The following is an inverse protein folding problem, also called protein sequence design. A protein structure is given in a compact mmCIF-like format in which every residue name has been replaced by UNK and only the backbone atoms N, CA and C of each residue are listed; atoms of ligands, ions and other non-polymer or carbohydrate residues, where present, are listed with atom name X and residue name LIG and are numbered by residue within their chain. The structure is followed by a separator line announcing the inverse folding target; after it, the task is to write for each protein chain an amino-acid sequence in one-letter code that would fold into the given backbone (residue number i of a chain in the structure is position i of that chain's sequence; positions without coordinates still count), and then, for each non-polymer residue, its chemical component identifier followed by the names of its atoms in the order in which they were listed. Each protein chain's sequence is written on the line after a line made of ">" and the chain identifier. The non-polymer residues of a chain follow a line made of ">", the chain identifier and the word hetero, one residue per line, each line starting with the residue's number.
data_IF_246915228869
#
_entry.id   IF_246915228869
#
_cell.length_a   1.000
_cell.length_b   1.000
_cell.length_c   1.000
_cell.angle_alpha   90.00
_cell.angle_beta   90.00
_cell.angle_gamma   90.00
#
_symmetry.space_group_name_H-M   'P 1'
#
loop_
_entity.id
_entity.type
_entity.pdbx_description
1 polymer ?
2 non-polymer ?
3 non-polymer ?
4 water ?
#
# COMPACT_ATOMS: atom_id res chain seq x y z
N UNK A 1 -9.30 -10.01 -13.09
CA UNK A 1 -9.42 -9.40 -14.40
C UNK A 1 -8.65 -8.07 -14.50
N UNK A 2 -7.85 -7.98 -15.50
CA UNK A 2 -7.08 -6.79 -15.67
C UNK A 2 -7.87 -5.69 -16.39
N UNK A 3 -8.65 -6.07 -17.40
CA UNK A 3 -9.37 -5.10 -18.19
C UNK A 3 -8.53 -4.55 -19.34
N UNK A 4 -9.16 -3.70 -20.15
CA UNK A 4 -8.56 -3.20 -21.37
C UNK A 4 -7.84 -1.87 -21.26
N UNK A 5 -7.79 -1.37 -20.02
CA UNK A 5 -7.40 -0.04 -19.72
C UNK A 5 -6.13 0.08 -18.85
N UNK A 6 -5.37 -0.98 -18.73
CA UNK A 6 -4.16 -1.00 -17.97
C UNK A 6 -4.27 -1.78 -16.66
N UNK A 7 -3.14 -2.21 -16.10
CA UNK A 7 -3.14 -3.10 -14.94
C UNK A 7 -3.03 -2.20 -13.69
N UNK A 8 -4.08 -2.14 -12.90
CA UNK A 8 -4.04 -1.30 -11.71
C UNK A 8 -2.92 -1.65 -10.73
N UNK A 9 -2.47 -2.92 -10.75
CA UNK A 9 -1.41 -3.34 -9.82
C UNK A 9 -0.07 -2.64 -10.17
N UNK A 10 0.04 -2.11 -11.37
CA UNK A 10 1.25 -1.47 -11.86
C UNK A 10 1.26 0.05 -11.66
N UNK A 11 0.26 0.55 -10.99
CA UNK A 11 0.10 1.94 -10.73
C UNK A 11 0.58 2.32 -9.32
N UNK A 12 1.40 3.33 -9.29
CA UNK A 12 1.98 3.76 -8.05
C UNK A 12 0.92 4.53 -7.25
N UNK A 13 1.02 4.52 -5.95
CA UNK A 13 0.06 5.25 -5.17
C UNK A 13 0.63 5.66 -3.84
N UNK A 14 0.23 6.82 -3.39
CA UNK A 14 0.56 7.32 -2.08
C UNK A 14 -0.66 7.32 -1.19
N UNK A 15 -1.76 6.73 -1.65
CA UNK A 15 -2.94 6.52 -0.85
C UNK A 15 -3.64 7.78 -0.36
N UNK A 16 -4.35 7.65 0.75
CA UNK A 16 -5.28 8.64 1.26
C UNK A 16 -4.50 9.72 1.95
N UNK A 17 -4.83 10.97 1.69
CA UNK A 17 -4.25 12.07 2.46
C UNK A 17 -4.88 12.16 3.83
N UNK A 18 -4.32 13.03 4.67
CA UNK A 18 -4.93 13.34 5.95
C UNK A 18 -6.35 13.78 5.81
N UNK A 19 -6.63 14.55 4.79
CA UNK A 19 -7.97 14.99 4.52
C UNK A 19 -9.02 13.89 4.33
N UNK A 20 -8.61 12.75 3.79
CA UNK A 20 -9.48 11.64 3.74
C UNK A 20 -9.44 10.77 5.01
N UNK A 21 -8.28 10.66 5.62
CA UNK A 21 -8.12 9.78 6.74
C UNK A 21 -8.84 10.32 7.98
N UNK A 22 -8.78 11.59 8.17
CA UNK A 22 -9.34 12.13 9.39
C UNK A 22 -10.84 11.89 9.58
N UNK A 23 -11.66 12.23 8.58
CA UNK A 23 -13.07 11.94 8.62
C UNK A 23 -13.40 10.49 8.92
N UNK A 24 -12.48 9.55 8.63
CA UNK A 24 -12.70 8.13 8.90
C UNK A 24 -12.14 7.74 10.26
N UNK A 25 -11.86 8.74 11.07
CA UNK A 25 -11.29 8.58 12.38
C UNK A 25 -10.00 7.72 12.43
N UNK A 26 -9.14 7.86 11.42
CA UNK A 26 -7.81 7.31 11.47
C UNK A 26 -6.75 8.35 11.76
N UNK A 27 -5.73 7.98 12.54
CA UNK A 27 -4.66 8.89 12.92
C UNK A 27 -3.38 8.67 12.13
N UNK A 28 -3.56 8.07 10.97
CA UNK A 28 -2.49 7.96 10.00
C UNK A 28 -3.02 8.10 8.58
N UNK A 29 -2.14 8.41 7.64
CA UNK A 29 -2.54 8.54 6.28
C UNK A 29 -1.73 7.59 5.37
N UNK A 30 -1.95 7.59 4.08
CA UNK A 30 -1.12 6.80 3.22
C UNK A 30 -1.78 5.53 2.74
N UNK A 31 -1.00 4.62 2.17
CA UNK A 31 -1.64 3.49 1.59
C UNK A 31 -2.35 2.60 2.65
N UNK A 32 -1.77 2.49 3.83
CA UNK A 32 -2.37 1.68 4.84
C UNK A 32 -3.74 2.25 5.23
N UNK A 33 -3.87 3.56 5.11
CA UNK A 33 -5.12 4.21 5.45
C UNK A 33 -6.16 3.89 4.40
N UNK A 34 -5.76 4.00 3.16
CA UNK A 34 -6.63 3.53 2.11
C UNK A 34 -7.09 2.08 2.28
N UNK A 35 -6.16 1.23 2.65
CA UNK A 35 -6.43 -0.19 2.79
C UNK A 35 -7.38 -0.45 3.94
N UNK A 36 -7.25 0.32 5.00
CA UNK A 36 -8.08 0.13 6.16
C UNK A 36 -9.49 0.54 5.82
N UNK A 37 -9.62 1.67 5.16
CA UNK A 37 -10.94 2.14 4.80
C UNK A 37 -11.62 1.15 3.83
N UNK A 38 -10.87 0.67 2.87
CA UNK A 38 -11.41 -0.32 1.99
C UNK A 38 -11.84 -1.57 2.76
N UNK A 39 -11.02 -2.03 3.65
CA UNK A 39 -11.34 -3.20 4.42
C UNK A 39 -12.64 -2.98 5.20
N UNK A 40 -12.82 -1.79 5.72
CA UNK A 40 -14.03 -1.51 6.46
C UNK A 40 -15.28 -1.56 5.56
N UNK A 41 -15.10 -1.31 4.27
CA UNK A 41 -16.22 -1.37 3.37
C UNK A 41 -16.35 -2.74 2.68
N UNK A 42 -15.50 -3.68 3.01
CA UNK A 42 -15.47 -4.93 2.29
C UNK A 42 -16.75 -5.79 2.42
N UNK A 43 -17.34 -5.76 3.60
CA UNK A 43 -18.44 -6.59 3.86
C UNK A 43 -19.64 -6.04 3.04
N UNK A 44 -19.82 -4.73 3.09
CA UNK A 44 -20.85 -4.07 2.31
C UNK A 44 -20.59 -4.20 0.81
N UNK A 45 -19.37 -3.99 0.38
CA UNK A 45 -19.03 -4.22 -1.02
C UNK A 45 -19.43 -5.62 -1.46
N UNK A 46 -19.12 -6.59 -0.66
CA UNK A 46 -19.34 -7.99 -0.99
C UNK A 46 -20.82 -8.32 -1.29
N UNK A 47 -21.72 -7.53 -0.72
CA UNK A 47 -23.08 -7.57 -1.18
C UNK A 47 -23.26 -7.50 -2.67
N UNK A 48 -22.36 -6.83 -3.35
CA UNK A 48 -22.57 -6.55 -4.76
C UNK A 48 -21.56 -7.26 -5.67
N UNK A 49 -20.73 -8.08 -5.07
CA UNK A 49 -19.58 -8.58 -5.72
C UNK A 49 -19.86 -9.28 -7.06
N UNK A 50 -20.93 -10.08 -7.15
CA UNK A 50 -21.20 -10.77 -8.42
C UNK A 50 -21.67 -9.80 -9.53
N UNK A 51 -22.38 -8.76 -9.16
CA UNK A 51 -22.75 -7.72 -10.13
C UNK A 51 -21.56 -6.91 -10.61
N UNK A 52 -20.70 -6.58 -9.68
CA UNK A 52 -19.52 -5.86 -10.05
C UNK A 52 -18.70 -6.66 -11.09
N UNK A 53 -18.50 -7.90 -10.80
CA UNK A 53 -17.78 -8.76 -11.75
C UNK A 53 -18.49 -8.96 -13.09
N UNK A 54 -19.81 -8.96 -13.09
CA UNK A 54 -20.52 -9.02 -14.37
C UNK A 54 -20.22 -7.80 -15.20
N UNK A 55 -20.33 -6.68 -14.53
CA UNK A 55 -20.07 -5.42 -15.14
C UNK A 55 -18.63 -5.33 -15.63
N UNK A 56 -17.68 -5.80 -14.86
CA UNK A 56 -16.30 -5.81 -15.29
C UNK A 56 -16.08 -6.72 -16.48
N UNK A 57 -16.76 -7.84 -16.46
CA UNK A 57 -16.69 -8.70 -17.64
C UNK A 57 -17.28 -8.04 -18.90
N UNK A 58 -18.42 -7.43 -18.76
CA UNK A 58 -19.11 -6.87 -19.89
C UNK A 58 -18.33 -5.76 -20.51
N UNK A 59 -17.71 -4.95 -19.68
CA UNK A 59 -17.01 -3.78 -20.12
C UNK A 59 -15.45 -3.91 -20.26
N UNK A 60 -14.88 -5.04 -19.95
CA UNK A 60 -13.47 -5.17 -19.80
C UNK A 60 -12.83 -4.12 -18.90
N UNK A 61 -13.38 -3.99 -17.73
CA UNK A 61 -12.84 -3.11 -16.72
C UNK A 61 -12.58 -3.95 -15.44
N UNK A 62 -11.49 -3.65 -14.72
CA UNK A 62 -11.07 -4.48 -13.58
C UNK A 62 -12.16 -4.25 -12.50
N UNK A 63 -12.78 -5.30 -11.99
CA UNK A 63 -13.80 -5.15 -10.96
C UNK A 63 -13.28 -4.59 -9.66
N UNK A 64 -12.00 -4.78 -9.43
CA UNK A 64 -11.33 -4.14 -8.33
C UNK A 64 -11.33 -2.58 -8.37
N UNK A 65 -11.15 -2.07 -9.57
CA UNK A 65 -11.23 -0.63 -9.79
C UNK A 65 -12.66 -0.12 -9.57
N UNK A 66 -13.64 -0.82 -10.11
CA UNK A 66 -15.02 -0.49 -9.80
C UNK A 66 -15.25 -0.48 -8.28
N UNK A 67 -14.81 -1.50 -7.60
CA UNK A 67 -14.96 -1.52 -6.16
C UNK A 67 -14.29 -0.35 -5.43
N UNK A 68 -13.06 -0.07 -5.87
CA UNK A 68 -12.31 1.02 -5.28
C UNK A 68 -13.04 2.34 -5.41
N UNK A 69 -13.60 2.59 -6.56
CA UNK A 69 -14.47 3.75 -6.76
C UNK A 69 -15.69 3.76 -5.84
N UNK A 70 -16.35 2.62 -5.75
CA UNK A 70 -17.52 2.55 -4.91
C UNK A 70 -17.18 2.86 -3.43
N UNK A 71 -16.10 2.31 -2.95
CA UNK A 71 -15.73 2.55 -1.62
C UNK A 71 -15.51 4.02 -1.36
N UNK A 72 -14.82 4.63 -2.29
CA UNK A 72 -14.46 6.05 -2.16
C UNK A 72 -15.69 6.93 -2.32
N UNK A 73 -16.55 6.54 -3.24
CA UNK A 73 -17.70 7.39 -3.53
C UNK A 73 -18.81 7.38 -2.52
N UNK A 74 -19.09 6.23 -1.97
CA UNK A 74 -20.31 5.97 -1.25
C UNK A 74 -20.14 5.06 -0.02
N UNK A 75 -18.92 4.60 0.23
CA UNK A 75 -18.71 3.56 1.22
C UNK A 75 -19.67 2.35 0.95
N UNK A 76 -19.71 1.96 -0.30
CA UNK A 76 -20.54 0.85 -0.69
C UNK A 76 -21.99 1.11 -0.21
N UNK A 77 -22.42 2.35 -0.34
CA UNK A 77 -23.74 2.73 0.02
C UNK A 77 -23.88 3.26 1.40
N UNK A 78 -22.97 2.96 2.27
CA UNK A 78 -23.22 3.30 3.66
C UNK A 78 -23.24 4.81 3.94
N UNK A 79 -22.66 5.59 3.05
CA UNK A 79 -22.58 7.03 3.21
C UNK A 79 -23.70 7.83 2.58
N UNK A 80 -24.54 7.15 1.79
CA UNK A 80 -25.61 7.77 1.05
C UNK A 80 -26.86 8.02 1.89
N UNK A 81 -27.66 8.94 1.41
CA UNK A 81 -29.01 9.13 1.90
C UNK A 81 -30.00 8.70 0.80
N UNK A 82 -30.62 7.57 1.02
CA UNK A 82 -31.56 7.03 0.05
C UNK A 82 -31.01 7.06 -1.35
N UNK A 83 -29.77 6.69 -1.51
CA UNK A 83 -29.17 6.59 -2.83
C UNK A 83 -28.33 7.78 -3.26
N UNK A 84 -28.42 8.87 -2.52
CA UNK A 84 -27.85 10.11 -2.93
C UNK A 84 -26.68 10.62 -2.00
N UNK A 85 -25.73 11.30 -2.60
CA UNK A 85 -24.67 12.03 -1.92
C UNK A 85 -24.13 13.25 -2.68
N UNK A 86 -22.97 13.74 -2.34
CA UNK A 86 -22.51 14.93 -3.03
C UNK A 86 -23.55 16.07 -3.14
N UNK A 87 -24.05 16.47 -1.99
CA UNK A 87 -24.80 17.69 -1.91
C UNK A 87 -26.02 17.53 -2.83
N UNK A 88 -26.46 16.30 -2.95
CA UNK A 88 -27.67 16.00 -3.68
C UNK A 88 -27.46 15.82 -5.17
N UNK A 89 -26.21 15.80 -5.57
CA UNK A 89 -25.89 15.67 -6.97
C UNK A 89 -25.51 14.30 -7.42
N UNK A 90 -25.01 13.51 -6.50
CA UNK A 90 -24.49 12.24 -6.90
C UNK A 90 -25.49 11.10 -6.65
N UNK A 91 -25.61 10.15 -7.58
CA UNK A 91 -26.54 9.06 -7.44
C UNK A 91 -25.83 7.70 -7.39
N UNK A 92 -26.16 6.86 -6.43
CA UNK A 92 -25.85 5.46 -6.54
C UNK A 92 -24.46 5.11 -5.99
N UNK A 93 -24.15 3.83 -5.93
CA UNK A 93 -22.89 3.33 -5.45
C UNK A 93 -21.66 4.06 -5.99
N UNK A 94 -21.68 4.35 -7.28
CA UNK A 94 -20.61 5.07 -7.95
C UNK A 94 -20.80 6.58 -8.11
N UNK A 95 -21.88 7.07 -7.54
CA UNK A 95 -22.16 8.48 -7.53
C UNK A 95 -22.03 9.20 -8.87
N UNK A 96 -22.84 8.75 -9.79
CA UNK A 96 -23.09 9.47 -11.01
C UNK A 96 -23.73 10.86 -10.82
N UNK A 97 -23.14 11.89 -11.39
CA UNK A 97 -23.62 13.26 -11.21
C UNK A 97 -24.90 13.46 -12.01
N UNK A 98 -25.99 13.74 -11.36
CA UNK A 98 -27.26 13.94 -12.07
C UNK A 98 -27.33 15.24 -12.90
N UNK A 99 -26.37 16.13 -12.73
CA UNK A 99 -26.44 17.39 -13.39
C UNK A 99 -26.00 17.30 -14.83
N UNK A 100 -25.22 16.29 -15.10
CA UNK A 100 -24.69 16.12 -16.43
C UNK A 100 -25.05 14.79 -17.02
N UNK A 101 -25.50 13.84 -16.24
CA UNK A 101 -25.99 12.57 -16.72
C UNK A 101 -27.40 12.34 -16.22
N UNK A 102 -28.17 11.61 -16.98
CA UNK A 102 -29.46 11.09 -16.52
C UNK A 102 -29.29 9.76 -15.77
N UNK A 103 -29.35 9.76 -14.43
CA UNK A 103 -29.02 8.53 -13.70
C UNK A 103 -30.02 7.45 -14.06
N UNK A 104 -29.57 6.24 -14.31
CA UNK A 104 -30.45 5.13 -14.54
C UNK A 104 -30.29 4.03 -13.48
N UNK A 105 -31.34 3.31 -13.22
CA UNK A 105 -31.23 2.11 -12.46
C UNK A 105 -31.52 2.32 -10.97
N UNK A 106 -31.70 1.24 -10.26
CA UNK A 106 -31.71 1.28 -8.81
C UNK A 106 -30.31 1.71 -8.38
N UNK A 107 -30.26 2.42 -7.27
CA UNK A 107 -29.06 3.01 -6.76
C UNK A 107 -27.90 2.03 -6.58
N UNK A 108 -28.22 0.74 -6.45
CA UNK A 108 -27.26 -0.29 -6.13
C UNK A 108 -27.37 -1.47 -7.07
N UNK A 109 -27.82 -1.18 -8.28
CA UNK A 109 -27.99 -2.21 -9.29
C UNK A 109 -27.09 -2.22 -10.50
N UNK A 110 -27.29 -3.20 -11.34
CA UNK A 110 -26.41 -3.43 -12.46
C UNK A 110 -26.40 -2.29 -13.48
N UNK A 111 -27.57 -1.82 -13.86
CA UNK A 111 -27.63 -0.70 -14.78
C UNK A 111 -26.90 0.51 -14.23
N UNK A 112 -27.04 0.78 -12.94
CA UNK A 112 -26.28 1.86 -12.38
C UNK A 112 -24.73 1.66 -12.52
N UNK A 113 -24.27 0.46 -12.22
CA UNK A 113 -22.87 0.15 -12.24
C UNK A 113 -22.33 0.22 -13.65
N UNK A 114 -23.19 -0.15 -14.58
CA UNK A 114 -22.80 -0.06 -15.98
C UNK A 114 -22.60 1.40 -16.37
N UNK A 115 -23.51 2.23 -15.90
CA UNK A 115 -23.44 3.63 -16.21
C UNK A 115 -22.17 4.29 -15.66
N UNK A 116 -21.93 4.06 -14.39
CA UNK A 116 -20.77 4.64 -13.77
C UNK A 116 -19.50 4.13 -14.44
N UNK A 117 -19.47 2.88 -14.76
CA UNK A 117 -18.29 2.30 -15.31
C UNK A 117 -18.05 2.78 -16.75
N UNK A 118 -19.10 2.99 -17.52
CA UNK A 118 -18.95 3.57 -18.85
C UNK A 118 -18.38 4.98 -18.77
N UNK A 119 -18.79 5.68 -17.74
CA UNK A 119 -18.31 7.00 -17.57
C UNK A 119 -16.82 6.93 -17.23
N UNK A 120 -16.42 6.06 -16.32
CA UNK A 120 -15.02 5.83 -16.08
C UNK A 120 -14.23 5.57 -17.32
N UNK A 121 -14.72 4.68 -18.16
CA UNK A 121 -14.09 4.41 -19.42
C UNK A 121 -13.92 5.67 -20.24
N UNK A 122 -14.96 6.48 -20.28
CA UNK A 122 -14.84 7.69 -21.05
C UNK A 122 -13.76 8.64 -20.48
N UNK A 123 -13.59 8.69 -19.17
CA UNK A 123 -12.53 9.47 -18.59
C UNK A 123 -11.14 8.90 -18.96
N UNK A 124 -11.02 7.59 -18.94
CA UNK A 124 -9.74 7.04 -19.20
C UNK A 124 -9.39 7.38 -20.66
N UNK A 125 -10.35 7.28 -21.54
CA UNK A 125 -10.08 7.49 -22.95
C UNK A 125 -9.72 8.95 -23.26
N UNK A 126 -10.31 9.85 -22.47
CA UNK A 126 -9.98 11.24 -22.52
C UNK A 126 -8.53 11.49 -22.17
N UNK A 127 -8.09 10.89 -21.07
CA UNK A 127 -6.72 10.97 -20.67
C UNK A 127 -5.77 10.31 -21.71
N UNK A 128 -6.18 9.20 -22.25
CA UNK A 128 -5.35 8.59 -23.31
C UNK A 128 -5.13 9.49 -24.50
N UNK A 129 -6.16 10.24 -24.85
CA UNK A 129 -6.08 11.18 -25.97
C UNK A 129 -5.26 12.38 -25.59
N UNK A 130 -5.43 12.87 -24.35
CA UNK A 130 -4.78 14.06 -23.87
C UNK A 130 -3.26 13.86 -23.71
N UNK A 131 -2.85 12.69 -23.26
CA UNK A 131 -1.48 12.37 -22.94
C UNK A 131 -0.99 11.06 -23.63
N UNK A 132 -0.89 11.08 -24.96
CA UNK A 132 -0.52 9.87 -25.67
C UNK A 132 0.90 9.33 -25.39
N UNK A 133 1.75 10.11 -24.76
CA UNK A 133 3.08 9.67 -24.42
C UNK A 133 3.19 9.01 -23.01
N UNK A 134 2.14 9.10 -22.21
CA UNK A 134 2.01 8.29 -21.07
C UNK A 134 1.84 6.77 -21.34
N UNK A 135 2.22 5.94 -20.41
CA UNK A 135 1.87 4.54 -20.44
C UNK A 135 0.38 4.28 -20.18
N UNK A 136 -0.09 3.12 -20.58
CA UNK A 136 -1.47 2.80 -20.32
C UNK A 136 -1.80 2.93 -18.82
N UNK A 137 -0.91 2.42 -17.99
CA UNK A 137 -1.09 2.49 -16.56
C UNK A 137 -1.13 3.93 -16.03
N UNK A 138 -0.29 4.80 -16.54
CA UNK A 138 -0.38 6.23 -16.25
C UNK A 138 -1.72 6.82 -16.62
N UNK A 139 -2.14 6.49 -17.82
CA UNK A 139 -3.41 6.96 -18.29
C UNK A 139 -4.59 6.46 -17.42
N UNK A 140 -4.47 5.22 -16.94
CA UNK A 140 -5.49 4.65 -16.10
C UNK A 140 -5.60 5.52 -14.85
N UNK A 141 -4.47 5.83 -14.25
CA UNK A 141 -4.55 6.61 -13.00
C UNK A 141 -5.20 7.99 -13.28
N UNK A 142 -4.82 8.55 -14.41
CA UNK A 142 -5.35 9.83 -14.79
C UNK A 142 -6.86 9.76 -15.00
N UNK A 143 -7.31 8.66 -15.58
CA UNK A 143 -8.71 8.46 -15.85
C UNK A 143 -9.50 8.45 -14.55
N UNK A 144 -8.96 7.75 -13.58
CA UNK A 144 -9.63 7.63 -12.31
C UNK A 144 -9.67 9.02 -11.63
N UNK A 145 -8.62 9.75 -11.75
CA UNK A 145 -8.61 11.10 -11.19
C UNK A 145 -9.67 11.95 -11.89
N UNK A 146 -9.79 11.76 -13.18
CA UNK A 146 -10.72 12.56 -13.94
C UNK A 146 -12.16 12.15 -13.57
N UNK A 147 -12.36 10.94 -13.07
CA UNK A 147 -13.67 10.52 -12.67
C UNK A 147 -14.23 11.45 -11.59
N UNK A 148 -13.33 12.05 -10.84
CA UNK A 148 -13.70 12.95 -9.79
C UNK A 148 -13.73 14.40 -10.24
N UNK A 149 -12.65 14.81 -10.88
CA UNK A 149 -12.44 16.21 -11.24
C UNK A 149 -12.55 16.64 -12.70
N UNK A 150 -12.82 15.67 -13.57
CA UNK A 150 -12.85 15.97 -14.98
C UNK A 150 -11.46 15.88 -15.59
N UNK A 151 -11.41 15.47 -16.84
CA UNK A 151 -10.13 15.30 -17.48
C UNK A 151 -9.33 16.66 -17.61
N UNK A 152 -10.04 17.75 -17.76
CA UNK A 152 -9.46 19.06 -17.67
C UNK A 152 -8.51 19.29 -16.48
N UNK A 153 -8.81 18.65 -15.37
CA UNK A 153 -7.99 18.81 -14.17
C UNK A 153 -6.63 18.08 -14.16
N UNK A 154 -6.47 17.17 -15.10
CA UNK A 154 -5.31 16.34 -15.09
C UNK A 154 -4.32 17.07 -15.97
N UNK A 155 -3.32 17.66 -15.36
CA UNK A 155 -2.31 18.42 -16.09
C UNK A 155 -0.85 17.98 -15.85
N UNK A 156 -0.74 16.83 -15.20
CA UNK A 156 0.48 16.25 -14.71
C UNK A 156 0.19 14.82 -14.36
N UNK A 157 1.23 14.02 -14.22
CA UNK A 157 1.07 12.70 -13.69
C UNK A 157 1.18 12.71 -12.16
N UNK A 158 2.26 13.23 -11.64
CA UNK A 158 2.54 13.16 -10.24
C UNK A 158 1.60 14.00 -9.37
N UNK A 159 1.06 15.05 -9.91
CA UNK A 159 0.25 15.92 -9.10
C UNK A 159 -1.17 16.00 -9.65
N UNK A 160 -1.57 15.01 -10.44
CA UNK A 160 -2.93 14.92 -10.97
C UNK A 160 -3.99 15.15 -9.92
N UNK A 161 -3.81 14.69 -8.71
CA UNK A 161 -4.90 14.69 -7.78
C UNK A 161 -5.08 16.05 -7.10
N UNK A 162 -4.20 17.00 -7.34
CA UNK A 162 -4.45 18.38 -6.88
C UNK A 162 -5.74 18.92 -7.50
N UNK A 163 -6.63 19.44 -6.70
CA UNK A 163 -7.91 19.78 -7.21
C UNK A 163 -9.01 18.75 -7.19
N UNK A 164 -8.70 17.49 -6.91
CA UNK A 164 -9.70 16.53 -6.57
C UNK A 164 -10.16 16.70 -5.16
N UNK A 165 -11.25 16.04 -4.81
CA UNK A 165 -11.69 16.06 -3.44
C UNK A 165 -10.55 15.54 -2.57
N UNK A 166 -10.17 16.28 -1.54
CA UNK A 166 -9.10 15.92 -0.63
C UNK A 166 -7.68 15.81 -1.27
N UNK A 167 -7.61 16.31 -2.49
CA UNK A 167 -6.39 16.31 -3.23
C UNK A 167 -5.71 14.96 -3.24
N UNK A 168 -6.50 13.89 -3.29
CA UNK A 168 -5.95 12.54 -3.27
C UNK A 168 -6.75 11.46 -3.98
N UNK A 169 -7.64 11.83 -4.85
CA UNK A 169 -8.68 10.93 -5.24
C UNK A 169 -8.14 9.67 -5.94
N UNK A 170 -7.36 9.84 -6.99
CA UNK A 170 -6.91 8.64 -7.68
C UNK A 170 -5.88 7.86 -6.85
N UNK A 171 -5.03 8.54 -6.13
CA UNK A 171 -4.12 7.81 -5.29
C UNK A 171 -4.90 6.89 -4.30
N UNK A 172 -5.87 7.49 -3.64
CA UNK A 172 -6.72 6.74 -2.70
C UNK A 172 -7.47 5.58 -3.42
N UNK A 173 -8.11 5.89 -4.50
CA UNK A 173 -8.89 4.90 -5.16
C UNK A 173 -7.98 3.72 -5.63
N UNK A 174 -6.80 4.03 -6.07
CA UNK A 174 -5.93 3.00 -6.60
C UNK A 174 -5.50 2.03 -5.51
N UNK A 175 -5.27 2.60 -4.33
CA UNK A 175 -4.93 1.80 -3.20
C UNK A 175 -6.08 0.95 -2.75
N UNK A 176 -7.27 1.54 -2.67
CA UNK A 176 -8.48 0.75 -2.42
C UNK A 176 -8.66 -0.38 -3.39
N UNK A 177 -8.57 -0.09 -4.68
CA UNK A 177 -8.60 -1.10 -5.71
C UNK A 177 -7.58 -2.22 -5.53
N UNK A 178 -6.33 -1.82 -5.33
CA UNK A 178 -5.29 -2.82 -5.13
C UNK A 178 -5.62 -3.74 -3.96
N UNK A 179 -6.21 -3.19 -2.92
CA UNK A 179 -6.79 -3.99 -1.82
C UNK A 179 -7.88 -5.00 -2.27
N UNK A 180 -8.92 -4.52 -2.91
CA UNK A 180 -9.96 -5.39 -3.31
C UNK A 180 -9.49 -6.46 -4.25
N UNK A 181 -8.47 -6.17 -5.01
CA UNK A 181 -7.96 -7.14 -5.94
C UNK A 181 -7.38 -8.36 -5.21
N UNK A 182 -7.06 -8.15 -3.94
CA UNK A 182 -6.53 -9.19 -3.10
C UNK A 182 -7.59 -9.90 -2.26
N UNK A 183 -8.81 -9.46 -2.42
CA UNK A 183 -9.94 -9.94 -1.72
C UNK A 183 -11.06 -10.37 -2.61
N UNK A 184 -10.68 -10.99 -3.70
CA UNK A 184 -11.62 -11.65 -4.53
C UNK A 184 -12.32 -10.87 -5.62
N UNK A 185 -11.91 -9.60 -5.82
CA UNK A 185 -12.31 -8.77 -6.95
C UNK A 185 -11.36 -8.88 -8.17
N UNK B 1 12.41 0.35 -8.60
CA UNK B 1 11.62 0.67 -7.43
C UNK B 1 11.29 -0.58 -6.62
N UNK B 2 10.20 -1.23 -6.97
CA UNK B 2 9.60 -2.20 -6.09
C UNK B 2 10.36 -3.51 -6.13
N UNK B 3 10.79 -3.88 -7.30
CA UNK B 3 11.51 -5.11 -7.38
C UNK B 3 10.65 -6.34 -7.43
N UNK B 4 11.24 -7.49 -7.20
CA UNK B 4 10.58 -8.73 -7.58
C UNK B 4 10.13 -9.66 -6.43
N UNK B 5 10.18 -9.13 -5.22
CA UNK B 5 9.85 -9.92 -4.06
C UNK B 5 8.55 -9.52 -3.37
N UNK B 6 7.81 -8.65 -4.03
CA UNK B 6 6.55 -8.20 -3.54
C UNK B 6 6.49 -6.71 -3.28
N UNK B 7 5.29 -6.16 -3.26
CA UNK B 7 5.11 -4.74 -3.05
C UNK B 7 4.58 -4.40 -1.66
N UNK B 8 5.38 -3.74 -0.88
CA UNK B 8 4.99 -3.39 0.44
C UNK B 8 3.77 -2.47 0.55
N UNK B 9 3.51 -1.70 -0.50
CA UNK B 9 2.32 -0.88 -0.56
C UNK B 9 1.04 -1.70 -0.69
N UNK B 10 1.22 -2.99 -0.92
CA UNK B 10 0.07 -3.88 -1.00
C UNK B 10 0.11 -5.02 0.06
N UNK B 11 0.70 -4.75 1.20
CA UNK B 11 0.77 -5.70 2.27
C UNK B 11 -0.02 -5.10 3.43
N UNK B 12 -0.80 -5.91 4.10
CA UNK B 12 -1.58 -5.50 5.27
C UNK B 12 -0.63 -5.21 6.39
N UNK B 13 -0.96 -4.23 7.22
CA UNK B 13 -0.20 -4.05 8.41
C UNK B 13 -1.01 -3.41 9.50
N UNK B 14 -0.76 -3.84 10.70
CA UNK B 14 -1.35 -3.27 11.91
C UNK B 14 -0.30 -2.45 12.64
N UNK B 15 0.88 -2.28 12.05
CA UNK B 15 1.91 -1.44 12.65
C UNK B 15 2.49 -1.92 13.97
N UNK B 16 3.00 -1.00 14.77
CA UNK B 16 3.68 -1.30 16.00
C UNK B 16 2.72 -1.73 17.11
N UNK B 17 3.11 -2.69 17.94
CA UNK B 17 2.36 -3.00 19.13
C UNK B 17 2.67 -1.93 20.18
N UNK B 18 1.89 -1.91 21.24
CA UNK B 18 2.29 -1.10 22.38
C UNK B 18 3.70 -1.43 22.87
N UNK B 19 4.14 -2.66 22.70
CA UNK B 19 5.46 -3.00 23.19
C UNK B 19 6.58 -2.41 22.35
N UNK B 20 6.34 -2.10 21.10
CA UNK B 20 7.27 -1.29 20.35
C UNK B 20 7.15 0.20 20.53
N UNK B 21 5.97 0.70 20.84
CA UNK B 21 5.72 2.12 20.86
C UNK B 21 6.18 2.69 22.20
N UNK B 22 5.99 1.93 23.23
CA UNK B 22 6.32 2.39 24.55
C UNK B 22 7.79 2.83 24.75
N UNK B 23 8.73 2.00 24.34
CA UNK B 23 10.16 2.31 24.35
C UNK B 23 10.53 3.53 23.53
N UNK B 24 9.74 3.84 22.49
CA UNK B 24 9.91 5.04 21.71
C UNK B 24 9.20 6.26 22.27
N UNK B 25 8.68 6.11 23.48
CA UNK B 25 7.98 7.19 24.13
C UNK B 25 6.71 7.63 23.48
N UNK B 26 5.98 6.71 22.88
CA UNK B 26 4.76 7.07 22.19
C UNK B 26 3.56 6.56 22.93
N UNK B 27 2.55 7.40 23.13
CA UNK B 27 1.40 6.96 23.86
C UNK B 27 0.26 6.44 22.99
N UNK B 28 0.62 5.99 21.82
CA UNK B 28 -0.29 5.43 20.88
C UNK B 28 0.42 4.40 20.04
N UNK B 29 -0.30 3.47 19.42
CA UNK B 29 0.30 2.31 18.74
C UNK B 29 -0.05 2.24 17.26
N UNK B 30 0.20 1.10 16.65
CA UNK B 30 -0.35 0.86 15.35
C UNK B 30 0.41 1.56 14.25
N UNK B 31 -0.20 1.67 13.10
CA UNK B 31 0.43 2.29 11.95
C UNK B 31 0.89 3.75 12.22
N UNK B 32 0.11 4.52 12.96
CA UNK B 32 0.57 5.84 13.30
C UNK B 32 1.91 5.82 14.05
N UNK B 33 2.07 4.84 14.92
CA UNK B 33 3.27 4.76 15.69
C UNK B 33 4.42 4.37 14.78
N UNK B 34 4.20 3.34 14.00
CA UNK B 34 5.23 2.96 13.08
C UNK B 34 5.71 4.13 12.19
N UNK B 35 4.81 4.90 11.65
CA UNK B 35 5.15 5.99 10.79
C UNK B 35 5.91 7.06 11.54
N UNK B 36 5.51 7.36 12.76
CA UNK B 36 6.22 8.37 13.51
C UNK B 36 7.65 7.91 13.80
N UNK B 37 7.81 6.65 14.14
CA UNK B 37 9.11 6.17 14.48
C UNK B 37 9.96 6.22 13.22
N UNK B 38 9.38 5.85 12.10
CA UNK B 38 10.13 5.84 10.87
C UNK B 38 10.53 7.27 10.53
N UNK B 39 9.64 8.18 10.81
CA UNK B 39 9.88 9.60 10.58
C UNK B 39 11.05 10.11 11.35
N UNK B 40 11.10 9.78 12.63
CA UNK B 40 12.20 10.12 13.47
C UNK B 40 13.53 9.48 13.09
N UNK B 41 13.51 8.47 12.28
CA UNK B 41 14.75 7.90 11.79
C UNK B 41 15.12 8.39 10.39
N UNK B 42 14.32 9.27 9.84
CA UNK B 42 14.51 9.58 8.46
C UNK B 42 15.85 10.33 8.20
N UNK B 43 16.20 11.23 9.09
CA UNK B 43 17.38 12.02 8.90
C UNK B 43 18.57 11.10 8.84
N UNK B 44 18.70 10.15 9.77
CA UNK B 44 19.80 9.22 9.77
C UNK B 44 19.71 8.23 8.66
N UNK B 45 18.52 7.80 8.33
CA UNK B 45 18.39 6.89 7.20
C UNK B 45 18.90 7.52 5.92
N UNK B 46 18.54 8.78 5.77
CA UNK B 46 18.85 9.49 4.57
C UNK B 46 20.39 9.59 4.35
N UNK B 47 21.19 9.38 5.40
CA UNK B 47 22.63 9.34 5.23
C UNK B 47 23.09 8.20 4.33
N UNK B 48 22.25 7.18 4.30
CA UNK B 48 22.54 5.97 3.57
C UNK B 48 21.72 5.74 2.30
N UNK B 49 20.93 6.71 1.87
CA UNK B 49 19.88 6.44 0.89
C UNK B 49 20.43 5.93 -0.40
N UNK B 50 21.57 6.44 -0.83
CA UNK B 50 22.02 6.03 -2.15
C UNK B 50 22.58 4.63 -2.09
N UNK B 51 23.19 4.24 -1.00
CA UNK B 51 23.61 2.84 -0.86
C UNK B 51 22.41 1.87 -0.76
N UNK B 52 21.43 2.28 0.01
CA UNK B 52 20.24 1.49 0.13
C UNK B 52 19.59 1.27 -1.21
N UNK B 53 19.44 2.31 -2.00
CA UNK B 53 18.94 2.14 -3.33
C UNK B 53 19.84 1.27 -4.25
N UNK B 54 21.13 1.46 -4.20
CA UNK B 54 22.02 0.61 -4.97
C UNK B 54 21.79 -0.84 -4.65
N UNK B 55 21.71 -1.08 -3.37
CA UNK B 55 21.56 -2.45 -2.93
C UNK B 55 20.19 -3.04 -3.34
N UNK B 56 19.14 -2.27 -3.13
CA UNK B 56 17.84 -2.67 -3.60
C UNK B 56 17.86 -2.98 -5.09
N UNK B 57 18.45 -2.11 -5.87
CA UNK B 57 18.48 -2.35 -7.30
C UNK B 57 19.22 -3.57 -7.67
N UNK B 58 20.36 -3.78 -7.04
CA UNK B 58 21.16 -4.94 -7.31
C UNK B 58 20.48 -6.24 -7.02
N UNK B 59 19.74 -6.27 -5.94
CA UNK B 59 19.16 -7.51 -5.50
C UNK B 59 17.67 -7.66 -5.87
N UNK B 60 17.09 -6.66 -6.51
CA UNK B 60 15.70 -6.68 -6.86
C UNK B 60 14.77 -6.60 -5.65
N UNK B 61 15.22 -5.92 -4.62
CA UNK B 61 14.46 -5.74 -3.39
C UNK B 61 14.09 -4.28 -3.24
N UNK B 62 12.91 -4.01 -2.69
CA UNK B 62 12.42 -2.63 -2.60
C UNK B 62 13.33 -1.87 -1.58
N UNK B 63 13.99 -0.82 -1.97
CA UNK B 63 14.80 -0.08 -0.98
C UNK B 63 13.99 0.39 0.23
N UNK B 64 12.70 0.58 0.07
CA UNK B 64 11.87 0.96 1.19
C UNK B 64 11.81 -0.14 2.26
N UNK B 65 11.85 -1.38 1.83
CA UNK B 65 11.84 -2.51 2.73
C UNK B 65 13.21 -2.60 3.50
N UNK B 66 14.27 -2.53 2.77
CA UNK B 66 15.54 -2.40 3.43
C UNK B 66 15.53 -1.29 4.49
N UNK B 67 15.03 -0.15 4.10
CA UNK B 67 14.96 0.94 5.06
C UNK B 67 14.14 0.64 6.29
N UNK B 68 12.98 0.02 6.08
CA UNK B 68 12.10 -0.32 7.16
C UNK B 68 12.80 -1.25 8.12
N UNK B 69 13.47 -2.24 7.58
CA UNK B 69 14.27 -3.14 8.40
C UNK B 69 15.36 -2.38 9.17
N UNK B 70 16.02 -1.42 8.56
CA UNK B 70 17.12 -0.75 9.20
C UNK B 70 16.57 0.08 10.39
N UNK B 71 15.44 0.71 10.15
CA UNK B 71 14.85 1.51 11.21
C UNK B 71 14.55 0.64 12.43
N UNK B 72 14.00 -0.52 12.18
CA UNK B 72 13.58 -1.41 13.25
C UNK B 72 14.78 -2.04 13.97
N UNK B 73 15.76 -2.41 13.19
CA UNK B 73 16.83 -3.14 13.75
C UNK B 73 17.82 -2.27 14.49
N UNK B 74 18.07 -1.09 13.94
CA UNK B 74 19.12 -0.24 14.48
C UNK B 74 18.86 1.26 14.64
N UNK B 75 17.67 1.69 14.26
CA UNK B 75 17.34 3.10 14.15
C UNK B 75 18.36 3.78 13.22
N UNK B 76 18.66 3.14 12.13
CA UNK B 76 19.61 3.68 11.22
C UNK B 76 20.94 4.01 11.94
N UNK B 77 21.33 3.19 12.87
CA UNK B 77 22.64 3.27 13.47
C UNK B 77 22.58 3.86 14.87
N UNK B 78 21.54 4.58 15.15
CA UNK B 78 21.51 5.27 16.40
C UNK B 78 21.42 4.34 17.60
N UNK B 79 20.98 3.13 17.40
CA UNK B 79 20.87 2.21 18.51
C UNK B 79 22.11 1.39 18.78
N UNK B 80 23.14 1.54 17.94
CA UNK B 80 24.30 0.67 17.92
C UNK B 80 25.48 1.28 18.69
N UNK B 81 26.38 0.47 19.20
CA UNK B 81 27.68 0.91 19.60
C UNK B 81 28.83 0.27 18.85
N UNK B 82 29.56 1.09 18.12
CA UNK B 82 30.56 0.60 17.22
C UNK B 82 30.06 -0.42 16.26
N UNK B 83 28.91 -0.20 15.66
CA UNK B 83 28.39 -1.15 14.72
C UNK B 83 27.54 -2.28 15.26
N UNK B 84 27.58 -2.56 16.57
CA UNK B 84 26.95 -3.75 17.11
C UNK B 84 25.72 -3.45 17.99
N UNK B 85 24.76 -4.34 18.00
CA UNK B 85 23.58 -4.15 18.82
C UNK B 85 23.84 -4.40 20.28
N UNK B 86 22.92 -4.02 21.15
CA UNK B 86 23.14 -4.26 22.59
C UNK B 86 23.34 -5.73 22.95
N UNK B 87 22.83 -6.61 22.09
CA UNK B 87 22.97 -8.02 22.38
C UNK B 87 24.40 -8.49 22.23
N UNK B 88 25.21 -7.74 21.53
CA UNK B 88 26.49 -8.22 21.12
C UNK B 88 26.43 -9.19 19.95
N UNK B 89 25.26 -9.35 19.36
CA UNK B 89 25.06 -10.41 18.37
C UNK B 89 24.87 -9.91 16.97
N UNK B 90 24.17 -8.81 16.86
CA UNK B 90 23.85 -8.19 15.60
C UNK B 90 24.79 -7.09 15.15
N UNK B 91 25.21 -7.15 13.90
CA UNK B 91 26.15 -6.21 13.38
C UNK B 91 25.52 -5.42 12.24
N UNK B 92 25.76 -4.12 12.25
CA UNK B 92 25.49 -3.25 11.13
C UNK B 92 24.09 -2.70 11.06
N UNK B 93 23.83 -1.81 10.11
CA UNK B 93 22.53 -1.21 9.92
C UNK B 93 21.35 -2.20 10.05
N UNK B 94 21.50 -3.38 9.40
CA UNK B 94 20.45 -4.42 9.36
C UNK B 94 20.62 -5.59 10.36
N UNK B 95 21.67 -5.50 11.18
CA UNK B 95 21.91 -6.37 12.31
C UNK B 95 22.00 -7.82 11.89
N UNK B 96 22.97 -8.11 11.07
CA UNK B 96 23.29 -9.46 10.74
C UNK B 96 23.73 -10.20 12.00
N UNK B 97 23.11 -11.31 12.28
CA UNK B 97 23.40 -12.07 13.49
C UNK B 97 24.67 -12.91 13.35
N UNK B 98 25.68 -12.58 14.13
CA UNK B 98 26.98 -13.28 14.11
C UNK B 98 26.85 -14.81 14.43
N UNK B 99 25.78 -15.19 15.08
CA UNK B 99 25.59 -16.56 15.45
C UNK B 99 25.23 -17.44 14.28
N UNK B 100 24.71 -16.83 13.23
CA UNK B 100 24.33 -17.61 12.09
C UNK B 100 24.97 -17.23 10.79
N UNK B 101 25.72 -16.16 10.80
CA UNK B 101 26.43 -15.59 9.67
C UNK B 101 27.77 -14.96 10.10
N UNK B 102 28.76 -15.06 9.23
CA UNK B 102 29.99 -14.30 9.42
C UNK B 102 29.67 -12.92 8.84
N UNK B 103 29.47 -11.96 9.71
CA UNK B 103 29.21 -10.60 9.27
C UNK B 103 30.36 -9.95 8.51
N UNK B 104 30.10 -9.31 7.40
CA UNK B 104 31.12 -8.71 6.60
C UNK B 104 30.90 -7.22 6.33
N UNK B 105 31.97 -6.54 5.95
CA UNK B 105 31.91 -5.16 5.57
C UNK B 105 31.89 -4.19 6.75
N UNK B 106 32.04 -2.92 6.44
CA UNK B 106 31.83 -1.90 7.42
C UNK B 106 30.35 -1.90 7.85
N UNK B 107 30.10 -1.46 9.05
CA UNK B 107 28.79 -1.61 9.62
C UNK B 107 27.71 -0.86 8.86
N UNK B 108 28.07 0.20 8.16
CA UNK B 108 27.14 1.06 7.44
C UNK B 108 27.45 1.14 5.97
N UNK B 109 27.93 0.07 5.41
CA UNK B 109 28.30 0.10 4.02
C UNK B 109 27.65 -0.88 3.08
N UNK B 110 28.04 -0.84 1.84
CA UNK B 110 27.37 -1.62 0.82
C UNK B 110 27.43 -3.15 1.04
N UNK B 111 28.58 -3.68 1.38
CA UNK B 111 28.70 -5.10 1.60
C UNK B 111 27.84 -5.64 2.73
N UNK B 112 27.73 -4.87 3.79
CA UNK B 112 26.83 -5.20 4.86
C UNK B 112 25.40 -5.22 4.42
N UNK B 113 24.97 -4.19 3.75
CA UNK B 113 23.63 -4.12 3.26
C UNK B 113 23.32 -5.26 2.26
N UNK B 114 24.27 -5.59 1.43
CA UNK B 114 24.04 -6.70 0.55
C UNK B 114 23.81 -8.01 1.35
N UNK B 115 24.63 -8.24 2.36
CA UNK B 115 24.52 -9.41 3.20
C UNK B 115 23.16 -9.47 3.91
N UNK B 116 22.80 -8.40 4.57
CA UNK B 116 21.52 -8.38 5.23
C UNK B 116 20.37 -8.61 4.28
N UNK B 117 20.46 -8.07 3.09
CA UNK B 117 19.37 -8.10 2.17
C UNK B 117 19.33 -9.52 1.49
N UNK B 118 20.50 -10.10 1.21
CA UNK B 118 20.51 -11.50 0.78
C UNK B 118 19.94 -12.45 1.85
N UNK B 119 20.21 -12.18 3.09
CA UNK B 119 19.55 -12.92 4.13
C UNK B 119 18.02 -12.75 4.14
N UNK B 120 17.54 -11.54 3.98
CA UNK B 120 16.13 -11.33 3.81
C UNK B 120 15.54 -12.12 2.66
N UNK B 121 16.18 -12.04 1.53
CA UNK B 121 15.82 -12.87 0.40
C UNK B 121 15.70 -14.33 0.74
N UNK B 122 16.65 -14.86 1.48
CA UNK B 122 16.58 -16.28 1.84
C UNK B 122 15.32 -16.56 2.66
N UNK B 123 15.00 -15.69 3.58
CA UNK B 123 13.81 -15.80 4.36
C UNK B 123 12.51 -15.75 3.53
N UNK B 124 12.44 -14.84 2.57
CA UNK B 124 11.28 -14.72 1.70
C UNK B 124 11.17 -15.97 0.84
N UNK B 125 12.28 -16.43 0.32
CA UNK B 125 12.26 -17.69 -0.38
C UNK B 125 11.74 -18.88 0.43
N UNK B 126 12.17 -18.98 1.67
CA UNK B 126 11.71 -20.02 2.53
C UNK B 126 10.18 -19.96 2.67
N UNK B 127 9.64 -18.78 2.89
CA UNK B 127 8.22 -18.63 2.99
C UNK B 127 7.48 -18.88 1.70
N UNK B 128 8.10 -18.55 0.60
CA UNK B 128 7.53 -18.87 -0.69
C UNK B 128 7.35 -20.38 -0.87
N UNK B 129 8.39 -21.08 -0.54
CA UNK B 129 8.36 -22.53 -0.55
C UNK B 129 7.37 -23.14 0.43
N UNK B 130 7.32 -22.55 1.60
CA UNK B 130 6.53 -23.08 2.68
C UNK B 130 5.02 -22.91 2.51
N UNK B 131 4.60 -21.78 2.02
CA UNK B 131 3.20 -21.45 1.89
C UNK B 131 2.87 -21.03 0.47
N UNK B 132 2.98 -21.95 -0.48
CA UNK B 132 2.78 -21.61 -1.90
C UNK B 132 1.35 -21.07 -2.23
N UNK B 133 0.45 -21.27 -1.32
CA UNK B 133 -0.88 -20.72 -1.42
C UNK B 133 -0.96 -19.20 -1.24
N UNK B 134 -0.03 -18.64 -0.49
CA UNK B 134 0.06 -17.21 -0.32
C UNK B 134 0.46 -16.43 -1.57
N UNK B 135 0.08 -15.16 -1.62
CA UNK B 135 0.57 -14.26 -2.65
C UNK B 135 2.02 -13.80 -2.44
N UNK B 136 2.69 -13.26 -3.45
CA UNK B 136 4.00 -12.65 -3.26
C UNK B 136 4.00 -11.65 -2.11
N UNK B 137 2.98 -10.82 -2.09
CA UNK B 137 2.84 -9.87 -1.02
C UNK B 137 2.79 -10.54 0.37
N UNK B 138 1.98 -11.58 0.48
CA UNK B 138 1.88 -12.29 1.75
C UNK B 138 3.19 -12.98 2.14
N UNK B 139 3.85 -13.55 1.16
CA UNK B 139 5.14 -14.15 1.36
C UNK B 139 6.24 -13.11 1.75
N UNK B 140 6.13 -11.91 1.24
CA UNK B 140 7.07 -10.87 1.59
C UNK B 140 6.90 -10.58 3.07
N UNK B 141 5.68 -10.41 3.52
CA UNK B 141 5.48 -10.10 4.94
C UNK B 141 6.03 -11.25 5.82
N UNK B 142 5.79 -12.47 5.39
CA UNK B 142 6.29 -13.61 6.12
C UNK B 142 7.83 -13.70 6.19
N UNK B 143 8.46 -13.39 5.07
CA UNK B 143 9.91 -13.31 4.93
C UNK B 143 10.46 -12.29 5.91
N UNK B 144 9.79 -11.18 5.99
CA UNK B 144 10.14 -10.13 6.92
C UNK B 144 10.03 -10.59 8.35
N UNK B 145 8.91 -11.16 8.69
CA UNK B 145 8.71 -11.76 9.98
C UNK B 145 9.80 -12.78 10.34
N UNK B 146 10.12 -13.62 9.37
CA UNK B 146 11.15 -14.60 9.47
C UNK B 146 12.55 -14.03 9.71
N UNK B 147 12.83 -12.87 9.16
CA UNK B 147 14.08 -12.19 9.37
C UNK B 147 14.35 -12.00 10.87
N UNK B 148 13.29 -11.82 11.65
CA UNK B 148 13.37 -11.65 13.12
C UNK B 148 13.35 -13.06 13.81
N UNK B 149 12.40 -13.91 13.43
CA UNK B 149 12.13 -15.10 14.24
C UNK B 149 12.42 -16.44 13.65
N UNK B 150 12.79 -16.43 12.38
CA UNK B 150 13.05 -17.62 11.62
C UNK B 150 11.84 -18.12 10.90
N UNK B 151 11.99 -18.82 9.82
CA UNK B 151 10.83 -19.28 9.10
C UNK B 151 9.92 -20.21 9.89
N UNK B 152 10.53 -20.97 10.77
CA UNK B 152 9.75 -21.87 11.61
C UNK B 152 8.68 -21.18 12.43
N UNK B 153 8.83 -19.89 12.67
CA UNK B 153 7.91 -19.16 13.52
C UNK B 153 6.69 -18.73 12.76
N UNK B 154 6.79 -18.84 11.46
CA UNK B 154 5.69 -18.39 10.60
C UNK B 154 4.77 -19.59 10.35
N UNK B 155 3.69 -19.64 11.13
CA UNK B 155 2.78 -20.77 11.15
C UNK B 155 1.35 -20.34 10.72
N UNK B 156 1.23 -19.07 10.34
CA UNK B 156 -0.01 -18.37 9.97
C UNK B 156 0.31 -17.11 9.17
N UNK B 157 -0.67 -16.62 8.48
CA UNK B 157 -0.55 -15.34 7.86
C UNK B 157 -0.94 -14.22 8.86
N UNK B 158 -2.15 -14.28 9.35
CA UNK B 158 -2.68 -13.22 10.15
C UNK B 158 -1.96 -13.05 11.47
N UNK B 159 -1.37 -14.11 11.98
CA UNK B 159 -0.74 -14.05 13.29
C UNK B 159 0.74 -14.40 13.30
N UNK B 160 1.36 -14.23 12.14
CA UNK B 160 2.75 -14.56 11.95
C UNK B 160 3.66 -13.92 12.96
N UNK B 161 3.30 -12.74 13.40
CA UNK B 161 4.18 -11.95 14.24
C UNK B 161 4.23 -12.38 15.70
N UNK B 162 3.29 -13.23 16.12
CA UNK B 162 3.35 -13.80 17.44
C UNK B 162 4.67 -14.54 17.57
N UNK B 163 5.39 -14.17 18.58
CA UNK B 163 6.66 -14.82 18.79
C UNK B 163 7.83 -14.08 18.20
N UNK B 164 7.60 -13.06 17.38
CA UNK B 164 8.62 -12.09 17.04
C UNK B 164 8.91 -11.18 18.22
N UNK B 165 10.00 -10.46 18.15
CA UNK B 165 10.24 -9.43 19.15
C UNK B 165 9.05 -8.46 19.20
N UNK B 166 8.56 -8.19 20.39
CA UNK B 166 7.39 -7.37 20.55
C UNK B 166 6.08 -7.88 19.89
N UNK B 167 6.12 -9.10 19.38
CA UNK B 167 4.96 -9.69 18.70
C UNK B 167 4.38 -8.84 17.56
N UNK B 168 5.27 -8.14 16.85
CA UNK B 168 4.84 -7.21 15.82
C UNK B 168 5.84 -6.91 14.70
N UNK B 169 6.86 -7.74 14.58
CA UNK B 169 7.99 -7.35 13.78
C UNK B 169 7.63 -7.01 12.33
N UNK B 170 7.03 -7.94 11.61
CA UNK B 170 6.69 -7.63 10.24
C UNK B 170 5.62 -6.51 10.06
N UNK B 171 4.62 -6.54 10.91
CA UNK B 171 3.63 -5.47 10.84
C UNK B 171 4.34 -4.12 10.97
N UNK B 172 5.22 -4.00 11.93
CA UNK B 172 5.89 -2.73 12.19
C UNK B 172 6.80 -2.37 11.00
N UNK B 173 7.64 -3.32 10.65
CA UNK B 173 8.51 -3.08 9.51
C UNK B 173 7.75 -2.64 8.26
N UNK B 174 6.68 -3.32 7.92
CA UNK B 174 5.93 -2.99 6.71
C UNK B 174 5.35 -1.55 6.75
N UNK B 175 4.82 -1.15 7.89
CA UNK B 175 4.42 0.21 8.06
C UNK B 175 5.50 1.25 7.92
N UNK B 176 6.64 1.00 8.55
CA UNK B 176 7.81 1.85 8.34
C UNK B 176 8.24 1.88 6.86
N UNK B 177 8.33 0.74 6.23
CA UNK B 177 8.67 0.71 4.81
C UNK B 177 7.70 1.50 3.95
N UNK B 178 6.44 1.39 4.24
CA UNK B 178 5.49 2.18 3.53
C UNK B 178 5.73 3.68 3.64
N UNK B 179 5.97 4.12 4.85
CA UNK B 179 6.45 5.47 5.05
C UNK B 179 7.67 5.87 4.19
N UNK B 180 8.71 5.08 4.24
CA UNK B 180 9.89 5.37 3.45
C UNK B 180 9.56 5.41 1.94
N UNK B 181 8.69 4.53 1.53
CA UNK B 181 8.26 4.50 0.14
C UNK B 181 7.64 5.86 -0.32
N UNK B 182 6.94 6.53 0.57
CA UNK B 182 6.41 7.88 0.32
C UNK B 182 7.44 8.95 0.44
N UNK B 183 8.56 8.67 1.10
CA UNK B 183 9.64 9.64 1.16
C UNK B 183 10.89 9.33 0.41
N UNK B 184 10.73 8.69 -0.72
CA UNK B 184 11.73 8.70 -1.74
C UNK B 184 12.61 7.46 -1.79
N UNK B 185 12.22 6.46 -0.98
CA UNK B 185 12.76 5.14 -1.06
C UNK B 185 12.01 4.19 -2.00
X LIG C 1 -18.40 13.02 -8.56
X LIG C 1 -17.93 11.60 -8.77
X LIG C 1 -18.26 13.45 -7.09
X LIG C 1 -19.83 12.98 -9.07
X LIG C 1 -16.45 11.55 -8.81
X LIG C 1 -19.30 12.92 -6.20
X LIG C 1 -20.44 14.38 -8.88
X LIG C 1 -17.66 14.06 -9.32
X LIG C 1 -15.93 11.93 -7.58
X LIG C 1 -19.34 11.54 -6.36
X LIG C 1 -21.69 14.32 -8.24
X LIG D 1 -15.87 16.02 -17.13
X LIG D 1 -16.00 15.34 -18.43
X LIG D 1 -15.47 16.37 -19.29
X LIG D 1 -16.01 17.80 -19.02
X LIG D 1 -15.14 18.62 -18.21
X LIG D 1 -15.98 19.41 -17.37
X LIG D 1 -16.04 19.03 -15.88
X LIG D 1 -16.18 18.33 -14.63
X LIG D 1 -15.67 17.98 -13.22
X LIG D 1 -15.86 16.62 -13.45
X LIG D 1 -15.98 15.61 -12.53
X LIG D 1 -16.40 14.32 -13.05
X LIG D 1 -17.07 14.31 -14.48
X LIG D 1 -16.91 13.02 -15.44
X LIG D 1 -17.88 11.90 -15.16
X LIG D 1 -18.74 11.84 -13.96
X LIG D 1 -17.97 11.18 -12.95
X LIG D 1 -18.88 10.48 -12.06
X LIG D 1 -20.30 10.20 -12.71
X LIG E 1 18.82 -14.64 11.23
X LIG E 1 19.74 -15.45 10.36
X LIG E 1 18.50 -13.29 10.52
X LIG E 1 19.41 -14.56 12.63
X LIG E 1 18.97 -16.31 9.35
X LIG E 1 19.49 -12.08 10.54
X LIG E 1 18.53 -13.69 13.52
X LIG E 1 17.61 -15.49 11.36
X LIG E 1 19.83 -16.60 8.24
X LIG E 1 20.91 -12.39 10.66
X LIG E 1 19.15 -13.50 14.78
#
# INVERSE_FOLDING_TARGET
>A
RTGSYGDVNRVDTTGASSKSAKPEKLNYSGVAASRKIAERDLQSMDRYKALIKKVGQKLSVDPAVIAGIISRESHAGKALRNGWGDNGNGFGLMQVDRRSHKPVGEWNGERHLMQGTEILISMIKAIQKKFPRWTKEQQLKGGISAYNAGPGNVRSYERMDIGTTHDDYANDVVARAQYYKQHGY
>B
RTGSYGDVNRVDTTGASSKSAKPEKLNYSGVAASRKIAERDLQSMDRYKALIKKVGQKLSVDPAVIAGIISRESHAGKALRNGWGDNGNGFGLMQVDRRSHKPVGEWNGERHLMQGTEILISMIKAIQKKFPRWTKEQQLKGGISAYNAGPGNVRSYERMDIGTTHDDYANDVVARAQYYKQHGY
>C hetero
1 TAM C C1 C2 C3 C4 C5 C6 N O4 O5 O6
>D hetero
1 P6G O1 C2 C3 O4 C5 C6 O7 C8 C9 O10 C11 C12 O13 C14 C15 O16 C17 C18 O19
>E hetero
1 TAM C C1 C2 C3 C4 C5 C6 N O4 O5 O6
#
